data_IF_698452285955
#
_entry.id   IF_698452285955
#
_cell.length_a   1.000
_cell.length_b   1.000
_cell.length_c   1.000
_cell.angle_alpha   90.00
_cell.angle_beta   90.00
_cell.angle_gamma   90.00
#
_symmetry.space_group_name_H-M   'P 1'
#
loop_
_entity.id
_entity.type
_entity.pdbx_description
1 polymer ?
#
# COMPACT_ATOMS: atom_id res chain seq x y z
N UNK A 1 -7.19 -16.13 -5.16
CA UNK A 1 -7.17 -14.58 -5.38
C UNK A 1 -6.01 -14.11 -5.17
N UNK A 2 -5.34 -14.61 -4.07
CA UNK A 2 -4.12 -13.53 -3.74
C UNK A 2 -3.14 -13.60 -4.86
N UNK A 3 -3.28 -14.81 -5.20
CA UNK A 3 -2.16 -15.17 -6.86
C UNK A 3 -2.34 -13.89 -7.48
N UNK A 4 -3.45 -13.72 -8.20
CA UNK A 4 -3.73 -12.83 -8.61
C UNK A 4 -2.90 -11.52 -8.17
N UNK A 5 -3.21 -10.79 -6.83
CA UNK A 5 -2.58 -9.73 -6.23
C UNK A 5 -1.49 -9.54 -6.95
N UNK A 6 -0.56 -10.61 -6.27
CA UNK A 6 0.64 -10.84 -6.29
C UNK A 6 1.68 -11.44 -7.61
N UNK A 7 0.93 -11.39 -8.19
CA UNK A 7 1.38 -11.48 -9.70
C UNK A 7 1.49 -9.92 -10.23
N UNK A 8 0.55 -8.75 -9.98
CA UNK A 8 0.79 -7.89 -10.09
C UNK A 8 1.21 -6.93 -9.31
N UNK A 9 2.13 -7.12 -8.47
CA UNK A 9 2.81 -6.83 -7.36
C UNK A 9 1.64 -5.62 -6.63
N UNK A 10 0.59 -6.15 -6.13
CA UNK A 10 -0.20 -5.65 -5.16
C UNK A 10 -0.19 -6.42 -4.05
N UNK A 11 0.37 -6.00 -2.78
CA UNK A 11 0.17 -6.72 -1.47
C UNK A 11 -0.62 -6.39 -0.18
N UNK A 12 -0.87 -7.21 -0.40
CA UNK A 12 -1.99 -7.36 1.42
C UNK A 12 -0.93 -7.35 2.47
N UNK A 13 -1.52 -8.05 3.68
CA UNK A 13 -0.45 -8.11 5.17
C UNK A 13 0.30 -7.16 4.99
N UNK A 14 -0.64 -5.42 4.84
CA UNK A 14 0.43 -4.56 5.37
C UNK A 14 0.15 -4.14 7.09
N UNK A 15 0.98 -3.88 7.41
CA UNK A 15 1.03 -3.39 8.96
C UNK A 15 0.41 -1.56 9.11
N UNK A 16 -0.80 -1.70 9.80
CA UNK A 16 -1.06 -0.21 9.42
C UNK A 16 -1.00 0.00 11.36
N UNK A 17 -1.05 1.53 11.51
CA UNK A 17 -1.18 2.11 12.74
C UNK A 17 -2.37 2.35 13.25
N UNK A 18 -2.15 2.29 14.30
CA UNK A 18 -3.40 2.42 15.09
C UNK A 18 -3.67 3.45 15.56
N UNK A 19 -5.07 3.95 15.87
CA UNK A 19 -5.31 5.47 16.29
C UNK A 19 -4.50 5.85 17.70
N UNK A 20 -4.58 4.30 18.55
CA UNK A 20 -3.64 4.95 19.53
C UNK A 20 -3.02 3.66 19.87
N UNK A 21 -1.47 4.28 19.97
CA UNK A 21 -0.74 3.31 20.70
C UNK A 21 -0.89 3.19 22.31
N UNK A 22 -1.60 3.46 22.96
CA UNK A 22 -1.88 3.89 24.14
C UNK A 22 -1.85 2.62 25.11
N UNK A 23 -2.63 1.33 24.19
CA UNK A 23 -3.37 0.06 24.88
C UNK A 23 -1.97 -0.61 24.17
N UNK A 24 -0.78 -0.31 23.75
CA UNK A 24 0.05 -1.18 23.63
C UNK A 24 0.84 -1.60 24.55
N UNK A 25 1.58 -2.32 25.48
CA UNK A 25 2.91 -2.50 26.47
C UNK A 25 4.23 -1.55 26.14
N UNK A 26 4.99 -0.81 26.73
CA UNK A 26 6.10 -0.59 26.22
C UNK A 26 6.85 -0.81 25.34
N UNK A 27 7.29 -2.56 25.35
CA UNK A 27 7.87 -3.19 24.92
C UNK A 27 7.12 -2.96 23.51
N UNK A 28 6.02 -3.07 22.99
CA UNK A 28 5.24 -3.39 21.95
C UNK A 28 5.60 -2.69 21.47
N UNK A 29 5.40 -1.12 22.11
CA UNK A 29 5.95 -0.15 21.49
C UNK A 29 6.80 0.13 20.65
N UNK A 30 7.57 -0.20 21.37
CA UNK A 30 9.31 -0.32 20.84
C UNK A 30 10.04 -1.13 20.05
N UNK A 31 8.61 -1.98 19.79
CA UNK A 31 8.90 -3.04 18.45
C UNK A 31 8.73 -2.51 17.29
N UNK A 32 7.05 -2.06 17.42
CA UNK A 32 6.56 -1.50 16.36
C UNK A 32 7.13 0.00 16.24
N UNK A 33 7.55 0.92 16.63
CA UNK A 33 9.13 1.54 16.04
C UNK A 33 10.11 1.19 15.39
N UNK A 34 10.47 -0.15 15.81
CA UNK A 34 12.02 -0.07 15.29
C UNK A 34 11.16 -1.15 14.03
N UNK A 35 10.59 -1.46 13.64
CA UNK A 35 9.57 -2.21 12.15
C UNK A 35 9.01 -0.93 11.34
N UNK A 36 8.69 0.40 12.13
CA UNK A 36 8.31 0.91 11.36
C UNK A 36 9.61 2.09 10.31
N UNK A 37 11.08 1.79 11.12
CA UNK A 37 12.48 2.51 10.80
C UNK A 37 12.61 1.46 9.31
N UNK A 38 12.50 0.48 9.31
CA UNK A 38 12.90 -0.17 8.43
C UNK A 38 11.93 -0.62 7.31
N UNK A 39 10.74 -0.26 7.46
CA UNK A 39 9.76 -0.29 6.19
C UNK A 39 9.71 0.75 5.49
N UNK A 40 8.87 0.80 4.23
CA UNK A 40 8.94 1.66 3.62
C UNK A 40 7.08 2.55 4.10
N UNK A 41 7.12 4.12 4.11
CA UNK A 41 5.74 4.28 5.13
C UNK A 41 4.77 4.39 3.98
N UNK A 42 3.16 4.36 3.97
CA UNK A 42 2.57 4.63 3.36
C UNK A 42 1.90 5.45 4.07
N UNK A 43 1.29 6.63 3.41
CA UNK A 43 0.41 7.76 4.02
C UNK A 43 -0.90 8.07 3.39
N UNK A 44 -2.08 8.06 4.16
CA UNK A 44 -2.97 8.39 3.41
C UNK A 44 -4.10 9.20 4.46
N UNK A 45 -5.19 9.69 3.81
CA UNK A 45 -6.58 10.44 5.06
C UNK A 45 -7.02 9.40 5.08
N UNK A 46 -8.27 9.63 6.15
CA UNK A 46 -9.44 9.06 6.94
C UNK A 46 -9.88 10.14 6.12
N UNK A 47 -11.48 10.22 6.88
CA UNK A 47 -12.40 11.05 6.10
C UNK A 47 -12.49 11.92 7.28
N UNK A 48 -11.72 12.27 8.74
CA UNK A 48 -11.74 13.64 8.83
C UNK A 48 -10.73 14.31 8.28
N UNK A 49 -10.10 13.92 7.18
CA UNK A 49 -8.91 14.66 6.86
C UNK A 49 -7.51 14.44 7.56
N UNK A 50 -7.22 13.97 8.67
CA UNK A 50 -6.18 13.16 9.11
C UNK A 50 -5.53 12.49 8.80
N UNK A 51 -4.28 12.18 9.03
CA UNK A 51 -3.14 11.66 8.75
C UNK A 51 -3.00 10.46 9.23
N UNK A 52 -3.38 8.91 8.64
CA UNK A 52 -3.21 7.78 8.76
C UNK A 52 -2.23 6.59 8.22
N UNK A 53 -1.56 5.98 8.77
CA UNK A 53 -0.33 5.64 8.48
C UNK A 53 -0.20 3.87 8.13
N UNK A 54 0.47 3.66 7.01
CA UNK A 54 0.78 2.07 6.84
C UNK A 54 2.04 2.13 6.70
N UNK A 55 2.75 0.84 6.39
CA UNK A 55 3.96 -0.34 6.77
C UNK A 55 3.82 -0.94 5.63
N UNK A 56 5.34 -0.71 4.90
CA UNK A 56 5.24 -2.32 3.93
C UNK A 56 6.58 -2.37 3.79
N UNK A 57 7.09 -3.70 3.93
CA UNK A 57 8.59 -4.52 4.11
C UNK A 57 9.02 -4.19 2.83
N UNK A 58 8.18 -3.96 1.59
CA UNK A 58 8.76 -3.48 0.24
C UNK A 58 8.61 -2.14 -0.54
N UNK A 59 10.20 -1.77 -0.13
CA UNK A 59 10.90 -0.49 -0.19
C UNK A 59 10.30 0.30 -2.12
N UNK A 60 10.19 -0.67 -2.95
CA UNK A 60 10.13 -0.02 -4.47
C UNK A 60 8.57 0.60 -4.10
N UNK A 61 8.32 1.09 -4.53
CA UNK A 61 7.05 2.01 -4.91
C UNK A 61 6.14 1.22 -6.29
N UNK A 62 6.74 0.57 -6.92
CA UNK A 62 6.08 -0.40 -7.69
C UNK A 62 5.29 -1.43 -6.79
N UNK A 63 4.92 -1.40 -5.66
CA UNK A 63 4.29 -2.67 -5.04
C UNK A 63 3.35 -1.46 -4.40
N UNK A 64 2.20 -1.92 -4.89
CA UNK A 64 0.44 -1.32 -4.72
C UNK A 64 -0.09 -1.97 -3.41
N UNK A 65 -0.43 -1.12 -2.41
CA UNK A 65 -1.03 -1.53 -1.03
C UNK A 65 -2.27 -2.02 -1.42
N UNK A 66 -2.99 -3.40 -1.10
CA UNK A 66 -4.80 -3.49 -1.48
C UNK A 66 -5.57 -2.83 -1.00
N UNK A 67 -5.43 -2.71 0.66
CA UNK A 67 -6.15 -2.09 1.10
C UNK A 67 -6.53 -0.84 0.94
N UNK A 68 -5.72 -0.10 0.36
CA UNK A 68 -5.64 1.46 0.45
C UNK A 68 -6.81 1.24 -0.56
N UNK A 69 -6.79 0.82 -1.79
CA UNK A 69 -7.51 0.49 -3.38
C UNK A 69 -9.11 -0.04 -2.93
N UNK A 70 -9.09 -0.88 -1.92
CA UNK A 70 -10.51 -1.31 -1.52
C UNK A 70 -10.97 -0.09 -1.08
N UNK A 71 -10.32 0.70 0.16
CA UNK A 71 -10.78 2.26 0.69
C UNK A 71 -11.26 3.20 -0.07
N UNK A 72 -10.16 3.36 -1.15
CA UNK A 72 -10.52 4.19 -2.19
C UNK A 72 -11.79 3.67 -3.12
N UNK A 73 -12.23 2.95 -3.41
CA UNK A 73 -13.29 2.15 -4.25
C UNK A 73 -14.52 2.03 -3.57
N UNK A 74 -14.43 1.57 -2.37
CA UNK A 74 -15.53 0.52 -1.54
C UNK A 74 -15.58 1.47 0.00
N UNK A 75 -15.00 2.38 0.30
CA UNK A 75 -15.12 2.95 1.58
C UNK A 75 -14.89 2.01 2.96
N UNK A 76 -15.81 2.67 3.61
CA UNK A 76 -15.76 1.40 5.39
C UNK A 76 -16.50 0.32 4.58
N UNK A 77 -16.33 -0.23 5.74
CA UNK A 77 -17.09 -2.29 5.72
C UNK A 77 -15.90 -3.05 6.48
N UNK A 78 -16.12 -4.29 6.19
CA UNK A 78 -15.75 -5.35 6.74
C UNK A 78 -15.49 -6.40 5.00
N UNK A 79 -14.51 -6.06 4.73
CA UNK A 79 -14.15 -6.91 3.77
C UNK A 79 -13.60 -8.41 3.82
N UNK A 80 -13.59 -9.15 3.02
CA UNK A 80 -13.35 -10.72 2.86
C UNK A 80 -13.33 -11.31 1.62
N UNK A 81 -12.24 -12.05 1.29
CA UNK A 81 -12.53 -13.69 0.42
C UNK A 81 -12.00 -14.58 1.10
N UNK A 82 -12.06 -15.63 0.35
CA UNK A 82 -12.12 -17.14 1.04
C UNK A 82 -10.90 -17.45 -0.19
N UNK A 83 -9.27 -17.65 -0.24
CA UNK A 83 -8.50 -18.15 -0.48
C UNK A 83 -8.34 -19.74 -1.00
N UNK A 84 -8.92 -20.19 0.21
CA UNK A 84 -9.08 -21.71 0.18
C UNK A 84 -10.17 -21.79 1.28
N UNK A 85 -11.11 -22.98 1.46
CA UNK A 85 -11.78 -23.87 2.13
C UNK A 85 -10.82 -23.36 4.08
N UNK A 86 -9.41 -23.13 3.91
CA UNK A 86 -8.90 -22.94 5.38
C UNK A 86 -8.51 -21.24 5.22
N UNK A 87 -8.34 -20.86 4.74
CA UNK A 87 -8.09 -19.37 4.94
C UNK A 87 -8.54 -18.47 4.06
N UNK A 88 -8.65 -17.18 4.68
CA UNK A 88 -9.80 -16.30 3.83
C UNK A 88 -8.62 -15.35 4.41
N UNK A 89 -9.18 -13.95 3.76
CA UNK A 89 -8.42 -12.79 3.90
C UNK A 89 -9.35 -11.81 4.43
N UNK A 90 -8.64 -11.09 5.47
CA UNK A 90 -9.76 -10.19 6.16
C UNK A 90 -9.52 -9.12 6.16
N UNK A 91 -10.13 -7.73 6.42
CA UNK A 91 -9.30 -6.60 6.27
C UNK A 91 -10.88 -5.68 6.87
N UNK A 92 -10.68 -4.76 8.05
CA UNK A 92 -11.51 -3.62 7.85
C UNK A 92 -11.46 -2.17 7.87
N UNK A 93 -12.40 -1.55 7.13
CA UNK A 93 -11.96 -0.13 6.88
C UNK A 93 -13.23 0.50 7.88
N UNK A 94 -13.26 1.59 8.82
CA UNK A 94 -13.81 2.72 9.59
C UNK A 94 -13.17 3.79 9.40
N UNK A 95 -14.25 4.88 9.43
CA UNK A 95 -13.74 6.32 9.18
C UNK A 95 -12.92 6.43 8.03
N UNK A 96 -12.91 5.65 7.11
CA UNK A 96 -11.67 5.63 6.12
C UNK A 96 -10.35 5.63 6.72
N UNK A 97 -10.23 4.81 8.13
CA UNK A 97 -9.13 4.15 8.54
C UNK A 97 -8.89 2.89 8.60
N UNK A 98 -7.75 2.29 7.77
CA UNK A 98 -7.54 0.74 7.71
C UNK A 98 -7.49 0.37 9.32
N UNK A 99 -7.67 -0.55 9.97
CA UNK A 99 -7.91 -1.06 11.09
C UNK A 99 -6.76 -2.06 11.93
N UNK A 100 -5.80 -1.10 12.24
CA UNK A 100 -4.26 -2.45 12.87
C UNK A 100 -5.10 -3.64 13.26
N UNK A 101 -4.21 -4.52 12.49
CA UNK A 101 -4.53 -6.06 12.24
C UNK A 101 -5.26 -6.49 11.86
N UNK A 102 -5.98 -6.21 10.78
CA UNK A 102 -6.87 -6.40 9.91
C UNK A 102 -6.98 -7.31 8.03
N UNK A 103 -5.77 -6.27 7.96
CA UNK A 103 -5.59 -6.77 6.59
C UNK A 103 -4.45 -7.88 6.64
N UNK A 104 -4.78 -9.48 6.54
CA UNK A 104 -4.77 -10.23 6.54
C UNK A 104 -4.99 -11.72 6.48
N UNK A 105 -4.57 -12.41 6.26
CA UNK A 105 -4.57 -13.86 6.09
C UNK A 105 -5.39 -14.85 7.47
N UNK A 106 -6.26 -14.89 7.85
CA UNK A 106 -6.42 -15.93 8.76
C UNK A 106 -7.24 -17.08 8.51
N UNK A 107 -7.32 -18.28 9.57
CA UNK A 107 -7.81 -19.00 9.45
C UNK A 107 -9.75 -18.96 9.53
N UNK A 108 -10.23 -19.87 8.20
CA UNK A 108 -11.66 -19.60 7.86
C UNK A 108 -12.49 -19.88 9.48
N UNK A 109 -12.16 -20.62 9.92
CA UNK A 109 -12.44 -20.85 11.46
C UNK A 109 -12.39 -19.82 12.34
N UNK A 110 -11.44 -18.98 12.12
CA UNK A 110 -11.42 -17.66 12.56
C UNK A 110 -12.19 -16.87 12.48
N UNK A 111 -12.29 -16.29 11.27
CA UNK A 111 -13.30 -15.72 10.67
C UNK A 111 -14.50 -15.71 10.97
N UNK A 112 -15.09 -17.19 10.46
CA UNK A 112 -16.58 -17.21 11.10
C UNK A 112 -16.75 -16.51 12.92
N UNK A 113 -15.91 -17.45 13.33
CA UNK A 113 -16.14 -16.87 14.92
C UNK A 113 -15.73 -15.54 14.98
N UNK A 114 -15.37 -14.75 14.53
CA UNK A 114 -15.24 -13.11 14.91
C UNK A 114 -16.32 -12.32 14.22
N UNK A 115 -16.93 -12.97 13.06
CA UNK A 115 -18.20 -12.54 12.53
C UNK A 115 -19.41 -13.00 12.84
N UNK A 116 -19.09 -13.37 14.07
CA UNK A 116 -20.28 -14.02 15.11
C UNK A 116 -20.60 -12.55 16.13
N UNK A 117 -19.46 -11.88 16.28
CA UNK A 117 -19.60 -10.95 17.64
C UNK A 117 -18.47 -9.97 16.79
N UNK A 118 -18.89 -8.79 15.96
CA UNK A 118 -17.71 -7.85 15.25
C UNK A 118 -17.85 -6.72 16.45
N UNK A 119 -17.09 -6.92 17.42
CA UNK A 119 -17.34 -5.63 18.31
C UNK A 119 -16.76 -4.99 17.93
N UNK A 120 -17.98 -3.70 18.37
CA UNK A 120 -17.46 -2.13 18.12
C UNK A 120 -17.55 -1.92 16.22
N UNK A 121 -17.39 -3.05 15.46
CA UNK A 121 -18.14 -2.82 13.97
C UNK A 121 -19.38 -3.19 13.43
N UNK A 122 -20.24 -3.44 14.28
CA UNK A 122 -21.70 -3.81 14.09
C UNK A 122 -22.20 -3.13 13.33
N UNK A 123 -21.78 -1.79 13.04
CA UNK A 123 -22.21 -0.95 12.29
C UNK A 123 -21.83 -0.92 10.48
N UNK A 124 -20.82 -1.51 10.09
CA UNK A 124 -20.37 -1.98 8.82
C UNK A 124 -20.71 -2.79 7.95
N UNK A 125 -20.94 -2.49 6.99
CA UNK A 125 -20.90 -3.58 6.21
C UNK A 125 -20.46 -5.10 6.23
N UNK A 126 -20.66 -5.81 6.00
CA UNK A 126 -19.75 -7.34 5.37
C UNK A 126 -20.13 -7.59 4.01
N UNK A 127 -18.43 -7.25 3.53
CA UNK A 127 -18.90 -7.05 2.06
C UNK A 127 -17.81 -8.43 1.35
N UNK A 128 -18.11 -9.73 0.39
CA UNK A 128 -17.43 -10.35 -0.08
C UNK A 128 -17.20 -10.03 -0.51
N UNK A 129 -15.25 -9.99 -1.27
CA UNK A 129 -14.72 -9.12 -2.14
C UNK A 129 -15.08 -10.52 -3.71
N UNK A 130 -15.52 -10.47 -4.53
CA UNK A 130 -15.59 -11.11 -5.83
C UNK A 130 -14.36 -10.91 -6.21
N UNK A 131 -14.50 -11.70 -7.68
CA UNK A 131 -13.23 -11.82 -8.97
C UNK A 131 -13.29 -10.50 -9.18
N UNK A 132 -14.51 -10.15 -9.71
CA UNK A 132 -14.90 -8.74 -10.46
C UNK A 132 -14.26 -7.10 -9.72
N UNK A 133 -14.74 -7.29 -7.92
CA UNK A 133 -14.00 -6.31 -7.14
C UNK A 133 -12.29 -6.21 -7.08
N UNK A 134 -11.80 -7.31 -7.21
CA UNK A 134 -10.54 -7.75 -7.05
C UNK A 134 -10.09 -7.23 -8.39
N UNK A 135 -10.41 -7.47 -9.63
CA UNK A 135 -10.00 -7.25 -11.06
C UNK A 135 -9.79 -5.92 -11.06
N UNK A 136 -11.26 -5.22 -10.59
CA UNK A 136 -11.38 -3.70 -10.64
C UNK A 136 -9.92 -3.06 -9.86
N UNK A 137 -9.49 -3.76 -8.99
CA UNK A 137 -8.34 -3.27 -7.89
C UNK A 137 -6.94 -3.43 -8.65
N UNK A 138 -6.90 -5.07 -9.19
CA UNK A 138 -6.20 -4.86 -10.40
C UNK A 138 -5.79 -4.04 -11.30
N UNK A 139 -7.14 -3.12 -12.42
CA UNK A 139 -6.79 -3.06 -13.62
C UNK A 139 -6.19 -1.32 -12.67
N UNK A 140 -6.67 -0.82 -11.71
CA UNK A 140 -6.32 0.61 -11.30
C UNK A 140 -4.82 0.51 -10.70
N UNK A 141 -4.52 -0.41 -9.82
CA UNK A 141 -3.17 -0.77 -9.29
C UNK A 141 -2.39 -0.43 -11.20
N UNK A 142 -2.40 -0.99 -12.08
CA UNK A 142 -1.16 -1.78 -13.48
C UNK A 142 -1.33 -0.27 -13.75
N UNK A 143 -2.77 0.08 -14.00
CA UNK A 143 -2.81 1.66 -15.00
C UNK A 143 -1.97 2.91 -14.04
N UNK A 144 -1.59 2.53 -12.87
CA UNK A 144 -1.03 3.95 -12.05
C UNK A 144 0.50 3.25 -11.70
N UNK A 145 0.98 1.78 -11.51
CA UNK A 145 2.17 1.36 -11.94
C UNK A 145 2.62 1.83 -13.38
N UNK A 146 2.14 1.52 -14.89
CA UNK A 146 2.47 2.31 -15.79
C UNK A 146 2.94 3.69 -16.28
N UNK A 147 1.98 4.23 -15.31
CA UNK A 147 1.78 6.12 -15.02
C UNK A 147 3.67 6.25 -14.46
N UNK A 148 3.62 5.58 -13.77
CA UNK A 148 4.93 5.83 -12.81
C UNK A 148 5.94 5.18 -13.51
N UNK A 149 6.07 3.91 -14.03
CA UNK A 149 7.34 3.17 -15.13
C UNK A 149 7.71 4.43 -15.85
N UNK A 150 6.48 5.04 -16.94
CA UNK A 150 6.53 5.86 -18.14
C UNK A 150 7.27 7.87 -17.22
N UNK A 151 6.90 7.99 -16.19
CA UNK A 151 7.20 9.28 -15.57
C UNK A 151 9.08 8.81 -15.19
N UNK A 152 9.41 8.11 -14.48
CA UNK A 152 10.43 7.11 -14.35
C UNK A 152 11.73 7.58 -15.36
N UNK A 153 10.83 7.07 -16.59
CA UNK A 153 11.55 6.73 -17.92
C UNK A 153 11.88 8.03 -18.33
N UNK A 154 10.98 9.45 -18.03
CA UNK A 154 11.04 10.47 -18.70
C UNK A 154 12.17 11.32 -17.98
N UNK A 155 12.26 11.21 -16.19
CA UNK A 155 13.05 12.07 -15.28
C UNK A 155 14.60 11.50 -15.69
N UNK A 156 14.65 9.68 -15.86
CA UNK A 156 16.18 9.28 -16.46
C UNK A 156 16.58 9.68 -17.96
N UNK A 157 15.80 10.31 -18.32
CA UNK A 157 16.18 10.47 -19.89
C UNK A 157 15.99 11.54 -19.90
N UNK A 158 15.55 12.63 -19.34
CA UNK A 158 16.18 14.08 -19.06
C UNK A 158 17.47 14.55 -18.28
N UNK A 159 17.63 13.06 -17.42
CA UNK A 159 18.82 13.80 -16.52
C UNK A 159 19.91 13.00 -17.84
N UNK A 160 20.16 12.10 -18.75
CA UNK A 160 20.73 11.36 -19.17
C UNK A 160 21.09 12.42 -20.58
N UNK A 161 20.13 13.21 -20.97
CA UNK A 161 20.32 14.27 -22.39
C UNK A 161 20.86 15.53 -21.64
N UNK A 162 20.42 15.91 -20.65
CA UNK A 162 20.98 17.02 -20.28
C UNK A 162 22.28 17.13 -19.51
N UNK A 163 22.84 15.52 -18.80
CA UNK A 163 24.35 15.46 -18.35
C UNK A 163 25.29 15.29 -19.82
N UNK A 164 24.40 14.90 -20.91
CA UNK A 164 25.67 14.95 -22.01
C UNK A 164 25.55 16.33 -22.39
N UNK A 165 24.53 17.31 -22.67
CA UNK A 165 24.73 18.45 -23.40
C UNK A 165 25.53 18.84 -22.43
N UNK A 166 25.90 19.13 -20.72
CA UNK A 166 26.30 19.84 -19.84
C UNK A 166 27.73 19.74 -20.46
N UNK A 167 28.17 18.23 -20.66
CA UNK A 167 29.64 17.54 -21.16
C UNK A 167 29.95 17.82 -22.24
N UNK A 168 29.06 18.57 -23.46
CA UNK A 168 29.53 18.88 -24.43
C UNK A 168 30.02 20.67 -24.30
N UNK A 169 29.03 21.26 -23.88
CA UNK A 169 29.29 22.25 -23.19
C UNK A 169 30.61 22.83 -22.65
N UNK A 170 30.93 21.81 -21.69
CA UNK A 170 32.06 21.63 -21.14
C UNK A 170 32.96 21.78 -21.97
N UNK A 171 33.12 20.23 -22.66
CA UNK A 171 34.06 20.54 -23.96
C UNK A 171 34.42 21.49 -24.91
N UNK A 172 33.27 22.11 -25.60
CA UNK A 172 33.54 23.25 -26.30
C UNK A 172 34.18 24.53 -25.63
N UNK A 173 33.95 25.16 -24.13
CA UNK A 173 33.94 25.94 -23.51
C UNK A 173 36.02 25.42 -23.14
N UNK A 174 36.31 24.25 -22.58
CA UNK A 174 37.68 23.75 -22.56
C UNK A 174 38.49 24.41 -23.95
N UNK A 175 38.03 23.90 -25.25
CA UNK A 175 38.77 24.23 -26.67
C UNK A 175 38.68 25.46 -26.95
N UNK A 176 38.17 25.86 -26.39
CA UNK A 176 38.32 27.56 -26.41
C UNK A 176 39.17 28.24 -25.44
N UNK A 177 39.29 27.51 -24.28
CA UNK A 177 39.80 27.77 -23.29
C UNK A 177 41.97 27.75 -23.66
N UNK A 178 42.03 26.38 -24.69
CA UNK A 178 42.97 25.76 -24.68
C UNK A 178 43.80 26.21 -25.86
N UNK A 179 42.74 26.57 -27.20
CA UNK A 179 43.50 26.66 -28.44
C UNK A 179 43.15 28.27 -28.68
N UNK A 180 42.13 29.19 -28.00
CA UNK A 180 42.73 30.44 -27.64
C UNK A 180 43.84 30.83 -26.93
#
# INVERSE_FOLDING_TARGET
MNHILLKNNILTELNWEPESLSNLHPAEQASFRGMMKASRRLVYMDDSGAQALGYSTKISTLYEPFALYIKDLYGDGIYFFHESNQSTYFLIINGGRIISGTDVFMSTALFDELMKHPEGYDHLEVTPLEEAQINTVVERCVTRQVALKRRRRIIIGSILTGGVGFLMLMALVLHFLVAG
#
